data_IF_948828179474
#
_entry.id   IF_948828179474
#
_cell.length_a   1.000
_cell.length_b   1.000
_cell.length_c   1.000
_cell.angle_alpha   90.00
_cell.angle_beta   90.00
_cell.angle_gamma   90.00
#
_symmetry.space_group_name_H-M   'P 1'
#
loop_
_entity.id
_entity.type
_entity.pdbx_description
1 polymer ?
#
# COMPACT_ATOMS: atom_id res chain seq x y z
N UNK A 1 20.97 8.51 25.72
CA UNK A 1 19.40 9.24 26.63
C UNK A 1 18.92 9.44 25.10
N UNK A 2 18.64 8.62 24.06
CA UNK A 2 17.91 8.89 22.86
C UNK A 2 16.88 7.64 22.49
N UNK A 3 15.45 7.78 23.72
CA UNK A 3 14.23 6.46 23.60
C UNK A 3 13.45 7.67 23.61
N UNK A 4 13.11 8.20 23.27
CA UNK A 4 11.63 9.68 22.92
C UNK A 4 10.76 9.91 21.85
N UNK A 5 10.97 8.44 20.69
CA UNK A 5 10.53 8.84 19.45
C UNK A 5 8.88 8.30 18.94
N UNK A 6 8.09 7.76 19.82
CA UNK A 6 7.16 7.03 20.41
C UNK A 6 5.85 7.99 21.13
N UNK A 7 6.11 9.15 21.03
CA UNK A 7 5.35 9.78 22.13
C UNK A 7 4.33 11.00 21.42
N UNK A 8 4.33 11.52 20.10
CA UNK A 8 3.15 12.07 19.86
C UNK A 8 1.69 11.94 20.04
N UNK A 9 1.57 10.79 19.32
CA UNK A 9 0.07 10.68 18.95
C UNK A 9 -0.79 9.84 19.97
N UNK A 10 0.07 8.99 20.96
CA UNK A 10 -0.08 8.39 21.95
C UNK A 10 -0.45 9.17 22.88
N UNK A 11 0.64 10.77 23.15
CA UNK A 11 0.39 11.42 24.04
C UNK A 11 -0.57 11.98 24.02
N UNK A 12 -1.11 12.75 22.83
CA UNK A 12 -2.31 13.67 22.39
C UNK A 12 -3.44 12.77 22.56
N UNK A 13 -3.61 11.53 22.57
CA UNK A 13 -4.81 10.53 22.94
C UNK A 13 -4.97 10.07 24.21
N UNK A 14 -3.49 10.09 25.06
CA UNK A 14 -3.30 10.08 26.51
C UNK A 14 -3.99 11.64 27.04
N UNK A 15 -3.69 12.21 26.26
CA UNK A 15 -3.70 13.71 27.29
C UNK A 15 -5.62 14.26 26.80
N UNK A 16 -6.09 13.46 25.48
CA UNK A 16 -7.55 13.82 25.62
C UNK A 16 -8.08 13.00 26.52
N UNK A 17 -8.05 11.41 26.87
CA UNK A 17 -8.53 10.87 27.54
C UNK A 17 -8.63 10.96 28.80
N UNK A 18 -7.20 11.80 29.46
CA UNK A 18 -7.17 12.31 30.82
C UNK A 18 -8.13 13.34 31.33
N UNK A 19 -8.62 14.39 30.11
CA UNK A 19 -9.78 14.94 30.74
C UNK A 19 -11.17 14.47 30.63
N UNK A 20 -11.42 12.87 30.21
CA UNK A 20 -12.74 12.17 30.36
C UNK A 20 -12.20 11.11 31.59
N UNK A 21 -11.17 11.33 32.41
CA UNK A 21 -10.90 10.85 33.12
C UNK A 21 -10.89 10.98 34.62
N UNK A 22 -12.57 11.14 34.91
CA UNK A 22 -13.23 11.27 35.99
C UNK A 22 -14.36 9.86 36.18
N UNK A 23 -14.68 8.86 35.05
CA UNK A 23 -15.43 7.83 35.56
C UNK A 23 -14.73 6.41 34.79
N UNK A 24 -14.01 6.53 34.07
CA UNK A 24 -13.26 5.41 33.57
C UNK A 24 -12.22 4.72 34.09
N UNK A 25 -12.26 3.17 34.54
CA UNK A 25 -11.57 2.47 34.97
C UNK A 25 -10.10 2.24 33.91
N UNK A 26 -9.09 2.24 34.86
CA UNK A 26 -7.50 2.26 34.53
C UNK A 26 -7.88 0.88 33.26
N UNK A 27 -8.22 -0.29 33.29
CA UNK A 27 -8.17 -0.78 32.45
C UNK A 27 -9.07 -0.42 31.11
N UNK A 28 -9.81 0.60 31.33
CA UNK A 28 -10.84 1.02 29.83
C UNK A 28 -10.02 1.71 28.90
N UNK A 29 -8.87 2.63 29.86
CA UNK A 29 -8.05 3.63 29.21
C UNK A 29 -6.66 2.79 28.15
N UNK A 30 -6.53 1.67 28.95
CA UNK A 30 -5.55 0.53 27.93
C UNK A 30 -6.23 0.03 26.85
N UNK A 31 -7.46 -0.43 27.12
CA UNK A 31 -8.69 -0.93 26.43
C UNK A 31 -8.29 -0.03 24.82
N UNK A 32 -8.41 1.08 25.08
CA UNK A 32 -8.75 2.25 24.37
C UNK A 32 -7.24 2.93 23.37
N UNK A 33 -6.28 2.91 24.39
CA UNK A 33 -5.15 2.62 23.72
C UNK A 33 -4.33 2.05 23.22
N UNK A 34 -4.96 0.38 22.97
CA UNK A 34 -4.51 -1.16 22.34
C UNK A 34 -5.46 -0.57 20.73
N UNK A 35 -6.52 -0.22 21.48
CA UNK A 35 -7.56 -0.21 20.16
C UNK A 35 -6.91 0.44 19.03
N UNK A 36 -6.44 2.17 19.69
CA UNK A 36 -6.06 3.15 19.07
C UNK A 36 -4.67 2.93 18.37
N UNK A 37 -3.63 1.92 19.23
CA UNK A 37 -2.60 1.47 18.04
C UNK A 37 -3.00 0.58 17.27
N UNK A 38 -4.56 0.14 17.30
CA UNK A 38 -4.61 -1.06 16.20
C UNK A 38 -5.35 -0.66 15.13
N UNK A 39 -5.92 0.44 14.93
CA UNK A 39 -6.75 1.50 14.22
C UNK A 39 -5.19 2.13 13.34
N UNK A 40 -4.58 2.77 14.39
CA UNK A 40 -3.49 3.53 13.38
C UNK A 40 -2.34 2.76 12.75
N UNK A 41 -2.37 0.93 13.38
CA UNK A 41 -1.90 -0.15 12.40
C UNK A 41 -2.59 -0.27 11.43
N UNK A 42 -4.52 0.00 11.08
CA UNK A 42 -4.92 -0.27 9.87
C UNK A 42 -4.96 1.06 9.39
N UNK A 43 -4.52 1.81 9.99
CA UNK A 43 -4.51 3.40 8.65
C UNK A 43 -4.26 3.58 7.27
N UNK A 44 -2.36 2.78 7.41
CA UNK A 44 -2.51 1.44 6.75
C UNK A 44 -1.08 0.74 6.90
N UNK A 45 -1.43 -0.28 6.83
CA UNK A 45 -0.27 -1.00 6.83
C UNK A 45 0.77 -1.38 5.57
N UNK A 46 1.01 -0.74 4.92
CA UNK A 46 1.00 -0.74 3.50
C UNK A 46 2.22 0.43 3.46
N UNK A 47 1.88 1.47 4.39
CA UNK A 47 3.08 2.84 4.87
C UNK A 47 3.66 2.47 5.83
N UNK A 48 4.85 2.05 4.98
CA UNK A 48 6.46 1.63 6.05
C UNK A 48 6.05 1.80 7.05
N UNK A 49 6.50 0.86 8.53
CA UNK A 49 6.41 1.66 9.32
C UNK A 49 6.61 2.72 10.13
N UNK A 50 7.70 3.12 9.25
CA UNK A 50 8.04 5.07 9.63
C UNK A 50 7.08 6.37 9.78
N UNK A 51 5.90 5.88 8.80
CA UNK A 51 5.14 6.85 8.25
C UNK A 51 4.04 6.95 9.25
N UNK A 52 3.87 7.65 10.42
CA UNK A 52 2.91 8.09 11.67
C UNK A 52 2.76 9.72 11.28
N UNK A 53 1.48 9.85 11.07
CA UNK A 53 1.07 11.35 10.86
C UNK A 53 1.66 12.72 11.89
N UNK A 54 2.03 13.10 11.70
CA UNK A 54 2.34 14.07 12.33
C UNK A 54 1.15 14.54 12.84
N UNK A 55 0.78 14.42 14.61
CA UNK A 55 -0.02 15.56 14.78
C UNK A 55 -0.23 17.45 15.00
N UNK A 56 -0.87 17.59 14.65
CA UNK A 56 -0.49 19.54 14.01
C UNK A 56 -0.34 20.24 15.46
N UNK A 57 -0.84 19.96 16.75
CA UNK A 57 -0.31 20.32 17.82
C UNK A 57 -1.20 19.32 18.93
N UNK A 58 -0.24 19.27 19.99
CA UNK A 58 -0.46 18.51 21.17
C UNK A 58 -1.84 19.03 21.99
N UNK A 59 -2.20 20.62 21.89
CA UNK A 59 -2.99 21.50 22.20
C UNK A 59 -4.52 21.32 22.10
N UNK A 60 -5.20 20.75 20.16
CA UNK A 60 -5.97 21.12 19.89
C UNK A 60 -6.59 19.71 20.25
N UNK A 61 -7.99 19.85 21.35
CA UNK A 61 -9.16 18.53 21.22
C UNK A 61 -9.16 18.48 20.23
N UNK A 62 -9.61 17.03 20.19
CA UNK A 62 -10.08 16.42 18.87
C UNK A 62 -11.47 16.19 18.90
N UNK A 63 -12.32 17.06 18.20
CA UNK A 63 -13.77 17.25 18.66
C UNK A 63 -14.91 16.27 18.33
N UNK A 64 -15.32 15.99 19.18
CA UNK A 64 -16.22 14.95 19.08
C UNK A 64 -15.72 13.06 19.24
N UNK A 65 -14.23 13.05 19.96
CA UNK A 65 -13.49 12.08 19.45
C UNK A 65 -13.29 11.56 18.12
N UNK A 66 -13.33 12.31 16.98
CA UNK A 66 -13.45 11.94 15.78
C UNK A 66 -11.66 12.02 15.46
N UNK A 67 -10.71 10.77 14.97
CA UNK A 67 -9.74 10.62 14.27
C UNK A 67 -9.64 11.25 12.77
N UNK A 68 -8.77 12.35 12.41
CA UNK A 68 -8.59 12.66 11.25
C UNK A 68 -7.32 12.50 10.78
N UNK A 69 -7.48 11.76 9.59
CA UNK A 69 -5.59 10.99 8.84
C UNK A 69 -5.24 10.88 7.68
N UNK A 70 -4.57 11.44 7.21
CA UNK A 70 -4.60 11.50 5.71
C UNK A 70 -2.91 10.81 5.41
N UNK A 71 -2.93 11.00 4.11
CA UNK A 71 -1.61 11.02 3.19
C UNK A 71 -2.42 12.02 1.76
N UNK A 72 -1.26 12.84 1.47
CA UNK A 72 -1.61 13.77 0.18
C UNK A 72 -0.17 14.42 -0.51
N UNK A 73 0.36 14.43 -1.56
CA UNK A 73 1.22 15.17 -2.35
C UNK A 73 0.78 15.56 -3.46
N UNK A 74 1.43 16.93 -3.22
CA UNK A 74 0.97 17.55 -4.39
C UNK A 74 2.34 18.77 -5.38
N UNK A 75 2.41 18.59 -6.33
CA UNK A 75 3.64 19.30 -7.19
C UNK A 75 3.30 19.56 -8.68
N UNK A 76 4.63 20.22 -8.97
CA UNK A 76 4.80 20.50 -10.40
C UNK A 76 5.91 20.35 -10.54
N UNK A 77 6.52 20.00 -11.91
CA UNK A 77 7.41 19.97 -12.72
C UNK A 77 7.54 19.89 -14.00
N UNK A 78 8.84 21.07 -14.69
CA UNK A 78 9.08 21.51 -15.91
C UNK A 78 10.07 20.44 -16.26
N UNK A 79 9.27 19.45 -17.60
CA UNK A 79 10.04 18.84 -18.21
C UNK A 79 10.53 19.30 -19.37
N UNK A 80 11.66 18.77 -19.88
CA UNK A 80 12.76 18.76 -20.58
C UNK A 80 13.17 17.89 -21.95
N UNK A 81 12.79 16.87 -21.64
CA UNK A 81 13.01 15.60 -22.34
C UNK A 81 11.81 14.91 -23.40
N UNK A 82 11.96 13.73 -23.85
CA UNK A 82 10.99 12.98 -24.29
C UNK A 82 10.01 12.37 -23.83
N UNK A 83 10.32 12.09 -22.71
CA UNK A 83 9.55 11.66 -21.22
C UNK A 83 9.15 12.61 -20.48
N UNK A 84 7.09 12.38 -19.90
CA UNK A 84 7.40 13.21 -18.93
C UNK A 84 7.80 12.49 -17.32
N UNK A 85 7.70 11.12 -17.44
CA UNK A 85 8.41 10.42 -16.27
C UNK A 85 9.10 9.06 -17.33
N UNK A 86 10.11 8.46 -16.44
CA UNK A 86 10.82 7.50 -16.44
C UNK A 86 10.32 6.02 -16.12
N UNK A 87 10.17 5.72 -17.27
CA UNK A 87 8.85 4.04 -17.57
C UNK A 87 9.40 3.11 -18.73
N UNK A 88 10.41 2.12 -18.25
CA UNK A 88 10.24 0.80 -19.29
C UNK A 88 8.95 0.29 -19.70
N UNK A 89 8.89 0.24 -20.55
CA UNK A 89 7.60 -0.70 -21.37
C UNK A 89 7.58 -1.69 -21.16
N UNK A 90 6.50 -3.02 -20.29
CA UNK A 90 6.04 -4.04 -19.57
C UNK A 90 6.79 -3.91 -18.29
N UNK A 91 6.75 -2.95 -18.06
CA UNK A 91 7.42 -2.61 -15.72
C UNK A 91 5.37 -3.02 -15.37
N UNK A 92 6.25 -3.87 -14.39
CA UNK A 92 5.56 -4.54 -13.69
C UNK A 92 4.45 -3.59 -13.02
N UNK A 93 5.14 -2.09 -12.58
CA UNK A 93 4.48 -1.29 -11.74
C UNK A 93 4.77 0.05 -12.08
N UNK A 94 4.73 0.10 -13.42
CA UNK A 94 4.90 1.77 -14.38
C UNK A 94 5.94 2.16 -14.16
N UNK A 95 6.14 3.46 -13.97
CA UNK A 95 7.07 4.44 -13.52
C UNK A 95 7.60 4.59 -12.53
N UNK A 96 7.03 3.74 -11.90
CA UNK A 96 7.18 3.17 -9.84
C UNK A 96 8.11 2.44 -9.87
N UNK A 97 8.24 1.53 -10.78
CA UNK A 97 9.23 0.40 -10.77
C UNK A 97 10.29 0.72 -10.62
N UNK A 98 10.71 1.54 -11.05
CA UNK A 98 12.66 2.78 -11.06
C UNK A 98 12.95 3.66 -10.17
N UNK A 99 11.70 3.44 -9.23
CA UNK A 99 11.85 4.46 -8.34
C UNK A 99 11.15 5.44 -8.35
N UNK A 100 9.89 5.93 -7.18
CA UNK A 100 8.97 6.51 -7.12
C UNK A 100 9.60 8.46 -7.09
N UNK A 101 10.49 8.72 -6.42
CA UNK A 101 11.08 10.09 -6.46
C UNK A 101 11.63 10.39 -7.84
N UNK A 102 10.54 12.18 -8.38
CA UNK A 102 10.70 12.39 -9.83
C UNK A 102 9.10 12.01 -10.41
N UNK A 103 8.83 10.66 -10.55
CA UNK A 103 7.62 10.09 -11.24
C UNK A 103 6.74 10.08 -10.26
N UNK A 104 6.81 10.86 -9.35
CA UNK A 104 4.98 11.06 -8.61
C UNK A 104 4.07 11.79 -8.99
N UNK A 105 2.74 10.99 -9.02
CA UNK A 105 1.27 11.92 -9.59
C UNK A 105 1.20 12.55 -8.10
N UNK A 106 -0.09 13.59 -8.23
CA UNK A 106 -0.58 14.49 -7.65
C UNK A 106 -1.79 13.91 -7.14
N UNK A 107 -2.15 13.50 -5.40
CA UNK A 107 -3.29 13.24 -5.18
C UNK A 107 -2.95 12.83 -3.61
N UNK A 108 -3.93 12.09 -3.09
CA UNK A 108 -3.95 11.60 -1.66
C UNK A 108 -5.15 11.06 -1.23
N UNK A 109 -5.44 10.88 -0.16
CA UNK A 109 -6.28 10.20 0.27
C UNK A 109 -6.03 10.86 1.83
N UNK A 110 -7.54 10.87 2.59
CA UNK A 110 -8.23 11.14 4.05
C UNK A 110 -8.80 10.27 4.59
N UNK A 111 -9.04 10.49 5.70
CA UNK A 111 -10.08 9.22 6.69
C UNK A 111 -10.65 9.87 7.90
N UNK A 112 -11.49 9.83 8.08
CA UNK A 112 -12.90 9.82 9.16
C UNK A 112 -12.50 8.65 10.06
N UNK A 113 -12.28 8.46 11.38
CA UNK A 113 -12.52 7.56 11.60
C UNK A 113 -13.13 7.62 13.70
N UNK A 114 -14.01 7.11 14.04
CA UNK A 114 -14.52 7.26 15.47
C UNK A 114 -14.28 5.52 16.23
N UNK A 115 -14.17 5.91 17.37
CA UNK A 115 -14.46 4.72 18.07
C UNK A 115 -15.73 5.29 19.19
N UNK A 116 -16.39 3.90 20.01
CA UNK A 116 -17.47 3.78 20.42
C UNK A 116 -16.97 2.51 21.36
N UNK A 117 -17.33 2.70 23.08
CA UNK A 117 -18.02 2.08 23.73
C UNK A 117 -19.18 2.09 24.08
N UNK A 118 -19.35 0.71 23.94
CA UNK A 118 -20.90 -0.04 24.92
C UNK A 118 -20.48 -0.34 26.40
N UNK A 119 -21.64 -0.23 27.15
CA UNK A 119 -21.56 -0.97 28.74
C UNK A 119 -20.74 -2.26 28.84
N UNK A 120 -21.21 -3.17 27.87
CA UNK A 120 -20.41 -4.63 27.92
C UNK A 120 -19.57 -4.54 27.19
N UNK A 121 -18.59 -3.27 27.41
CA UNK A 121 -17.11 -3.52 27.55
C UNK A 121 -16.74 -3.61 26.14
N UNK A 122 -17.90 -3.98 24.81
CA UNK A 122 -17.55 -4.24 23.20
C UNK A 122 -16.75 -2.48 22.56
N UNK A 123 -16.07 -2.53 21.97
CA UNK A 123 -15.10 -1.78 21.23
C UNK A 123 -15.76 -1.15 20.17
N UNK A 124 -16.18 -0.46 19.17
CA UNK A 124 -16.78 -0.46 17.89
C UNK A 124 -16.04 0.36 17.29
N UNK A 125 -15.72 0.25 16.37
CA UNK A 125 -14.96 2.10 15.26
C UNK A 125 -15.81 1.69 13.72
N UNK A 126 -16.13 2.97 13.20
CA UNK A 126 -16.59 3.14 12.19
C UNK A 126 -15.82 3.99 11.27
N UNK A 127 -15.11 4.06 9.97
CA UNK A 127 -14.00 4.68 9.29
C UNK A 127 -14.78 4.98 8.09
N UNK A 128 -14.15 6.18 7.37
CA UNK A 128 -14.40 6.52 6.16
C UNK A 128 -13.37 7.17 5.94
N UNK A 129 -13.31 6.93 4.40
CA UNK A 129 -11.68 7.48 3.57
C UNK A 129 -12.40 7.21 2.22
N UNK A 130 -11.96 8.69 1.62
CA UNK A 130 -11.67 9.25 0.45
C UNK A 130 -10.11 9.72 -0.57
N UNK A 131 -10.11 9.08 -1.31
CA UNK A 131 -9.26 9.91 -2.35
C UNK A 131 -9.59 11.10 -2.83
N UNK A 132 -8.26 11.46 -3.62
CA UNK A 132 -8.52 13.15 -4.31
C UNK A 132 -7.22 12.65 -5.73
N UNK A 133 -7.07 11.10 -5.91
CA UNK A 133 -5.72 11.08 -7.14
C UNK A 133 -6.72 11.46 -8.54
N UNK A 134 -6.04 12.89 -9.15
CA UNK A 134 -6.51 13.02 -10.55
C UNK A 134 -7.71 14.24 -10.27
N UNK A 135 -7.68 15.00 -8.78
CA UNK A 135 -8.76 16.04 -8.62
C UNK A 135 -10.35 15.61 -8.53
N UNK A 136 -10.29 14.11 -8.91
CA UNK A 136 -12.01 13.69 -8.42
C UNK A 136 -11.88 13.15 -6.37
N UNK A 137 -12.29 13.24 -5.88
CA UNK A 137 -13.15 12.91 -4.86
C UNK A 137 -13.75 11.41 -4.71
N UNK A 138 -13.54 10.23 -4.76
CA UNK A 138 -13.87 8.82 -4.67
C UNK A 138 -13.84 8.26 -2.88
N UNK A 139 -14.72 7.85 -2.93
CA UNK A 139 -15.04 6.42 -1.41
C UNK A 139 -13.88 5.49 -1.55
N UNK A 140 -13.27 5.43 -0.91
CA UNK A 140 -11.96 4.37 -0.59
C UNK A 140 -12.45 3.25 0.18
N UNK A 141 -12.86 3.91 1.57
CA UNK A 141 -13.22 3.03 3.04
C UNK A 141 -14.41 3.77 3.45
N UNK A 142 -15.88 2.70 3.73
CA UNK A 142 -16.46 2.68 4.51
C UNK A 142 -16.59 1.63 5.16
N UNK A 143 -16.43 1.38 6.44
CA UNK A 143 -16.67 0.05 7.04
C UNK A 143 -16.63 0.32 9.14
N UNK A 144 -17.19 -0.64 9.71
CA UNK A 144 -17.39 -0.50 10.86
C UNK A 144 -16.46 -2.01 11.24
N UNK A 145 -16.16 -2.14 12.40
CA UNK A 145 -15.78 -3.10 12.84
C UNK A 145 -15.85 -3.27 14.60
N UNK A 146 -15.91 -4.17 15.35
CA UNK A 146 -16.24 -4.67 16.83
C UNK A 146 -14.86 -5.50 17.29
N UNK A 147 -14.14 -5.01 18.58
CA UNK A 147 -13.60 -5.77 19.18
C UNK A 147 -14.20 -6.47 20.68
N UNK A 148 -13.62 -7.22 21.40
CA UNK A 148 -14.18 -7.87 22.72
C UNK A 148 -15.49 -7.90 23.07
N UNK A 149 -16.32 -8.65 21.50
CA UNK A 149 -16.92 -9.38 21.60
C UNK A 149 -16.95 -11.05 21.55
N UNK A 150 -16.00 -11.79 21.39
CA UNK A 150 -16.00 -12.93 21.84
C UNK A 150 -15.13 -13.23 23.31
N UNK A 151 -15.77 -13.90 24.08
CA UNK A 151 -15.29 -13.96 25.62
C UNK A 151 -13.89 -14.75 25.39
N UNK A 152 -13.48 -15.89 24.61
CA UNK A 152 -12.30 -16.25 24.12
C UNK A 152 -11.52 -15.72 23.48
N UNK A 153 -11.71 -14.51 22.76
CA UNK A 153 -11.07 -14.09 21.72
C UNK A 153 -11.23 -12.71 21.98
N UNK A 154 -10.64 -12.24 22.91
CA UNK A 154 -11.19 -10.25 23.37
C UNK A 154 -10.38 -9.17 22.12
N UNK A 155 -9.98 -9.90 21.62
CA UNK A 155 -8.28 -9.10 20.56
C UNK A 155 -9.29 -9.39 19.21
N UNK A 156 -9.84 -10.42 19.16
CA UNK A 156 -10.55 -10.61 17.76
C UNK A 156 -11.19 -9.80 17.61
N UNK A 157 -11.28 -8.86 16.03
CA UNK A 157 -12.05 -8.09 15.20
C UNK A 157 -12.03 -8.33 13.77
N UNK A 158 -14.02 -8.42 14.33
CA UNK A 158 -14.87 -8.55 13.36
C UNK A 158 -15.27 -7.18 12.52
N UNK A 159 -15.52 -7.61 11.16
CA UNK A 159 -15.58 -6.15 10.30
C UNK A 159 -16.33 -6.45 9.00
N UNK A 160 -17.12 -5.50 8.67
CA UNK A 160 -17.65 -5.79 7.72
C UNK A 160 -18.02 -3.60 7.08
N UNK A 161 -17.83 -4.22 5.69
CA UNK A 161 -18.12 -2.75 4.78
C UNK A 161 -17.23 -3.03 3.87
N UNK A 162 -16.56 -1.88 3.33
CA UNK A 162 -15.56 -1.60 2.22
C UNK A 162 -14.29 -1.40 2.86
N UNK A 163 -13.24 -1.93 2.18
CA UNK A 163 -11.63 -1.61 2.84
C UNK A 163 -10.88 -1.85 1.96
N UNK A 164 -9.68 -1.14 2.13
CA UNK A 164 -8.51 -1.56 1.71
C UNK A 164 -7.88 -2.79 2.20
N UNK A 165 -8.28 -3.93 1.33
CA UNK A 165 -8.10 -5.53 2.06
C UNK A 165 -7.23 -6.22 1.65
N UNK A 166 -6.11 -6.08 2.52
CA UNK A 166 -4.55 -6.89 2.23
C UNK A 166 -4.17 -6.48 1.03
N UNK A 167 -3.70 -5.40 1.17
CA UNK A 167 -2.84 -4.37 0.37
C UNK A 167 -1.81 -3.65 1.16
N UNK A 168 -1.09 -4.56 1.03
CA UNK A 168 0.42 -4.27 1.36
C UNK A 168 1.18 -3.30 0.64
N UNK A 169 2.33 -2.66 0.57
CA UNK A 169 3.12 -1.91 -0.34
C UNK A 169 4.56 -1.38 0.30
N UNK A 170 4.95 -1.27 -0.81
CA UNK A 170 6.64 -1.04 -0.90
C UNK A 170 6.43 1.04 -1.03
N UNK A 171 7.34 1.05 -0.24
CA UNK A 171 6.93 2.96 -0.27
C UNK A 171 7.95 3.63 -1.16
N UNK A 172 9.28 2.66 -1.60
CA UNK A 172 10.16 3.19 -2.24
C UNK A 172 10.02 2.99 -3.98
N UNK A 173 9.06 2.31 -4.40
CA UNK A 173 8.42 2.57 -5.58
C UNK A 173 6.94 2.67 -5.67
N UNK A 174 6.32 2.87 -4.41
CA UNK A 174 4.88 2.72 -4.33
C UNK A 174 4.19 0.98 -4.63
N UNK A 175 4.52 0.26 -5.01
CA UNK A 175 4.57 -1.11 -5.04
C UNK A 175 3.04 -2.04 -4.24
N UNK A 176 1.83 -2.07 -4.42
CA UNK A 176 0.81 -3.05 -3.95
C UNK A 176 1.38 -4.52 -4.55
N UNK A 177 1.95 -5.02 -3.86
CA UNK A 177 2.60 -6.78 -4.31
C UNK A 177 1.09 -7.61 -3.80
N UNK A 178 0.39 -7.55 -3.11
CA UNK A 178 -1.10 -8.09 -3.45
C UNK A 178 -1.82 -6.94 -3.25
N UNK A 179 -2.98 -7.07 -3.57
CA UNK A 179 -4.32 -6.02 -3.46
C UNK A 179 -5.22 -6.71 -3.39
N UNK A 180 -6.44 -7.14 -2.65
CA UNK A 180 -8.19 -7.11 -2.40
C UNK A 180 -8.72 -6.18 -1.79
N UNK A 181 -8.95 -4.78 -2.51
CA UNK A 181 -9.76 -3.51 -1.89
C UNK A 181 -10.77 -4.08 -2.47
N UNK A 182 -12.25 -4.15 -1.27
CA UNK A 182 -13.37 -4.73 -1.41
C UNK A 182 -14.45 -4.39 -0.69
N UNK A 183 -15.70 -5.28 -0.46
CA UNK A 183 -16.64 -4.89 0.53
C UNK A 183 -16.68 -5.76 0.71
N UNK A 184 -17.05 -6.28 1.61
CA UNK A 184 -17.04 -7.58 1.92
C UNK A 184 -17.25 -7.76 4.09
N UNK A 185 -16.67 -8.64 4.69
CA UNK A 185 -16.29 -8.80 5.77
C UNK A 185 -15.34 -9.60 6.24
N UNK A 186 -14.77 -9.71 7.62
CA UNK A 186 -13.45 -10.66 8.28
C UNK A 186 -13.83 -10.37 9.41
N UNK A 187 -12.76 -11.48 9.75
CA UNK A 187 -12.58 -11.44 11.39
C UNK A 187 -10.96 -11.73 11.53
N UNK A 188 -10.04 -10.64 12.18
CA UNK A 188 -8.94 -10.71 12.42
C UNK A 188 -8.24 -10.87 13.64
N UNK A 189 -6.91 -11.16 13.76
CA UNK A 189 -6.75 -11.26 15.12
C UNK A 189 -7.21 -12.90 15.67
N UNK A 190 -7.58 -13.34 15.28
CA UNK A 190 -7.86 -14.77 15.83
C UNK A 190 -6.95 -15.96 16.65
N UNK A 191 -6.98 -16.14 17.90
CA UNK A 191 -5.61 -16.03 18.41
C UNK A 191 -5.46 -17.61 18.24
N UNK A 192 -4.47 -18.83 17.80
CA UNK A 192 -4.17 -19.39 17.72
C UNK A 192 -2.73 -19.85 18.49
N UNK A 193 -2.46 -20.20 19.62
CA UNK A 193 -2.28 -20.14 20.50
C UNK A 193 -1.13 -18.77 20.55
N UNK A 194 0.32 -18.80 19.72
CA UNK A 194 1.10 -18.29 19.49
C UNK A 194 0.91 -17.09 18.80
N UNK A 195 0.41 -17.71 17.40
CA UNK A 195 0.17 -17.25 15.93
C UNK A 195 -1.33 -16.31 16.05
N UNK A 196 -1.21 -15.54 15.01
CA UNK A 196 -2.93 -15.09 14.82
C UNK A 196 -3.11 -15.42 13.46
N UNK A 197 -4.52 -15.44 13.11
CA UNK A 197 -5.07 -16.02 12.06
C UNK A 197 -6.40 -14.32 11.60
N UNK A 198 -6.23 -13.92 10.33
CA UNK A 198 -7.21 -13.52 9.50
C UNK A 198 -7.80 -13.87 8.49
N UNK A 199 -9.24 -14.00 8.44
CA UNK A 199 -10.19 -14.42 7.62
C UNK A 199 -10.65 -13.22 7.12
N UNK A 200 -10.97 -13.49 5.84
CA UNK A 200 -11.95 -12.28 4.86
C UNK A 200 -13.11 -13.07 4.03
N UNK A 201 -13.85 -12.39 3.67
CA UNK A 201 -14.36 -12.61 2.74
C UNK A 201 -14.87 -10.99 1.92
N UNK A 202 -14.34 -10.92 0.56
CA UNK A 202 -14.31 -9.62 -0.26
C UNK A 202 -14.96 -9.51 -1.67
N UNK A 203 -15.74 -8.51 -2.02
CA UNK A 203 -15.68 -8.70 -3.37
C UNK A 203 -15.35 -7.45 -4.03
N UNK A 204 -15.40 -7.97 -5.18
CA UNK A 204 -14.65 -6.90 -5.74
C UNK A 204 -15.53 -4.99 -6.01
N UNK A 205 -15.46 -4.56 -5.84
CA UNK A 205 -15.78 -3.13 -5.89
C UNK A 205 -16.97 -2.28 -7.48
N UNK A 206 -16.19 -3.08 -8.46
CA UNK A 206 -16.84 -2.93 -10.06
C UNK A 206 -18.32 -3.36 -9.84
N UNK A 207 -19.36 -2.44 -10.15
CA UNK A 207 -20.34 -2.88 -10.78
C UNK A 207 -20.46 -3.10 -11.68
N UNK A 208 -21.21 -4.06 -12.65
CA UNK A 208 -21.61 -3.93 -14.39
C UNK A 208 -22.51 -3.63 -14.46
N UNK A 209 -23.28 -2.48 -15.09
CA UNK A 209 -24.25 -2.05 -15.52
C UNK A 209 -24.08 -2.84 -17.15
N UNK A 210 -25.33 -3.14 -17.45
CA UNK A 210 -25.78 -3.42 -18.31
C UNK A 210 -25.75 -2.17 -19.38
N UNK A 211 -25.34 -1.48 -20.42
CA UNK A 211 -25.55 -0.52 -21.34
C UNK A 211 -26.55 -0.74 -22.18
N UNK A 212 -27.50 -0.95 -22.49
CA UNK A 212 -29.08 -1.22 -23.49
C UNK A 212 -28.56 -0.05 -24.21
N UNK A 213 -27.98 0.02 -25.27
CA UNK A 213 -28.18 0.89 -26.57
C UNK A 213 -28.65 0.34 -27.16
N UNK A 214 -30.35 1.03 -28.06
CA UNK A 214 -31.16 0.21 -28.89
C UNK A 214 -30.46 -0.08 -30.11
N UNK A 215 -30.49 -0.95 -30.78
CA UNK A 215 -29.70 -1.32 -31.77
C UNK A 215 -28.38 -1.81 -31.93
N UNK A 216 -27.72 -2.29 -30.63
CA UNK A 216 -26.56 -2.38 -30.32
C UNK A 216 -26.83 -3.63 -29.65
N UNK A 217 -25.81 -4.54 -29.72
CA UNK A 217 -25.30 -6.13 -28.52
C UNK A 217 -25.34 -5.29 -26.97
N UNK A 218 -25.97 -6.21 -26.16
CA UNK A 218 -25.28 -5.11 -24.90
C UNK A 218 -24.41 -5.03 -24.69
N UNK A 219 -23.26 -3.95 -24.58
CA UNK A 219 -22.64 -4.20 -23.64
C UNK A 219 -22.51 -4.05 -22.52
N UNK A 220 -21.59 -4.68 -21.40
CA UNK A 220 -21.49 -4.65 -20.50
C UNK A 220 -20.24 -3.69 -19.55
N UNK A 221 -20.76 -2.23 -19.08
CA UNK A 221 -20.09 -1.90 -18.71
C UNK A 221 -19.66 -1.60 -17.60
N UNK A 222 -17.95 -2.16 -16.66
CA UNK A 222 -18.12 -1.65 -15.42
C UNK A 222 -17.58 -0.65 -14.84
N UNK A 223 -18.10 0.24 -14.24
CA UNK A 223 -17.89 0.85 -13.65
C UNK A 223 -18.12 0.92 -11.99
N UNK A 224 -16.95 1.45 -11.72
CA UNK A 224 -16.79 1.64 -9.94
C UNK A 224 -18.43 1.78 -9.32
N UNK A 225 -18.73 1.03 -8.65
CA UNK A 225 -20.21 0.71 -8.12
C UNK A 225 -20.34 0.93 -6.75
N UNK A 226 -21.17 1.71 -6.21
CA UNK A 226 -21.58 1.86 -5.16
C UNK A 226 -22.58 0.98 -4.51
N UNK A 227 -22.96 -0.38 -4.94
CA UNK A 227 -24.27 -0.94 -4.78
C UNK A 227 -23.72 -1.89 -3.79
N UNK A 228 -25.20 -2.27 -2.94
CA UNK A 228 -24.76 -3.55 -1.91
C UNK A 228 -25.11 -5.27 -3.04
N UNK A 229 -25.13 -5.07 -4.07
CA UNK A 229 -25.57 -6.63 -4.59
C UNK A 229 -24.30 -7.48 -4.63
N UNK A 230 -24.53 -8.34 -5.85
CA UNK A 230 -23.67 -9.60 -6.45
C UNK A 230 -22.28 -8.42 -7.12
N UNK A 231 -21.43 -8.34 -7.05
CA UNK A 231 -20.34 -7.47 -8.02
C UNK A 231 -19.87 -8.96 -8.88
N UNK A 232 -20.19 -10.26 -9.08
CA UNK A 232 -19.43 -11.47 -9.32
C UNK A 232 -18.52 -12.02 -9.22
N UNK A 233 -17.71 -10.80 -8.76
CA UNK A 233 -16.29 -11.44 -8.44
C UNK A 233 -15.85 -11.32 -6.89
N UNK A 234 -15.28 -12.63 -6.13
CA UNK A 234 -14.88 -12.18 -4.68
C UNK A 234 -13.41 -13.24 -4.71
N UNK A 235 -13.05 -12.58 -3.04
CA UNK A 235 -12.04 -13.58 -2.68
C UNK A 235 -12.14 -13.92 -1.43
N UNK A 236 -11.75 -15.20 -1.48
CA UNK A 236 -11.75 -15.89 -0.20
C UNK A 236 -10.04 -15.33 0.82
N UNK A 237 -9.77 -14.45 1.20
CA UNK A 237 -8.55 -14.12 1.93
C UNK A 237 -8.26 -14.87 3.58
N UNK A 238 -7.01 -14.87 3.65
CA UNK A 238 -6.03 -15.44 4.72
C UNK A 238 -4.95 -14.91 4.78
N UNK A 239 -4.59 -14.41 6.36
CA UNK A 239 -2.92 -14.44 6.70
C UNK A 239 -2.82 -14.82 8.03
N UNK A 240 -1.66 -15.72 8.05
CA UNK A 240 -0.96 -16.41 8.90
C UNK A 240 0.22 -15.35 9.66
N UNK A 241 0.36 -14.68 10.83
CA UNK A 241 1.05 -13.92 11.36
C UNK A 241 1.65 -14.05 12.50
N UNK A 242 2.36 -13.41 13.48
CA UNK A 242 2.78 -13.67 14.62
C UNK A 242 3.81 -14.32 15.08
N UNK A 243 4.52 -15.04 13.90
CA UNK A 243 5.14 -16.23 13.82
C UNK A 243 6.65 -15.55 14.26
N UNK A 244 7.23 -16.07 15.47
CA UNK A 244 8.39 -15.65 15.58
C UNK A 244 9.71 -16.65 15.23
N UNK A 245 10.19 -16.47 14.54
CA UNK A 245 11.40 -17.91 13.84
C UNK A 245 12.30 -17.80 14.54
N UNK A 246 12.74 -16.66 15.76
CA UNK A 246 13.91 -16.46 16.62
C UNK A 246 14.84 -15.29 15.90
N UNK A 247 14.96 -15.00 14.66
CA UNK A 247 15.94 -14.38 14.45
C UNK A 247 14.74 -13.41 13.14
N UNK A 248 13.74 -13.67 13.32
CA UNK A 248 12.81 -12.97 11.98
C UNK A 248 11.12 -13.29 11.94
N UNK A 249 10.37 -12.21 11.47
CA UNK A 249 8.99 -12.64 11.91
C UNK A 249 8.61 -12.78 10.60
N UNK A 250 7.29 -13.74 10.53
CA UNK A 250 7.28 -14.16 8.98
C UNK A 250 6.02 -14.14 9.24
N UNK A 251 5.36 -13.75 8.04
CA UNK A 251 3.74 -14.22 7.97
C UNK A 251 3.82 -14.69 6.13
N UNK A 252 2.38 -15.49 6.72
CA UNK A 252 1.86 -16.00 5.20
C UNK A 252 0.54 -15.90 4.67
N UNK A 253 0.26 -16.08 3.48
CA UNK A 253 -0.92 -15.45 2.89
C UNK A 253 -1.14 -16.25 2.17
N UNK A 254 -2.73 -16.65 2.01
CA UNK A 254 -3.02 -17.32 1.11
C UNK A 254 -4.69 -17.24 0.35
N UNK A 255 -4.86 -16.90 -0.79
CA UNK A 255 -5.73 -16.40 -0.73
C UNK A 255 -6.65 -16.89 -2.49
N UNK A 256 -8.17 -16.93 -2.71
CA UNK A 256 -8.73 -17.39 -3.70
C UNK A 256 -9.79 -16.90 -3.83
N UNK A 257 -9.59 -16.94 -5.41
CA UNK A 257 -10.52 -16.00 -6.44
C UNK A 257 -11.85 -16.55 -7.13
N UNK A 258 -12.63 -16.40 -6.63
CA UNK A 258 -13.75 -17.24 -7.56
C UNK A 258 -15.30 -16.24 -7.76
N UNK A 259 -15.41 -16.45 -8.97
CA UNK A 259 -16.91 -16.16 -9.43
C UNK A 259 -18.48 -16.37 -8.65
N UNK A 260 -19.29 -15.58 -8.62
CA UNK A 260 -20.86 -16.02 -8.10
C UNK A 260 -21.39 -16.52 -9.47
N UNK A 261 -22.24 -16.94 -9.20
CA UNK A 261 -23.25 -17.60 -10.62
C UNK A 261 -24.19 -16.32 -10.79
N UNK A 262 -23.56 -15.51 -10.61
CA UNK A 262 -24.74 -14.39 -11.03
C UNK A 262 -23.81 -13.54 -12.25
N UNK A 263 -22.56 -14.12 -12.61
CA UNK A 263 -21.76 -13.85 -13.88
C UNK A 263 -21.89 -14.81 -14.89
N UNK A 264 -22.80 -14.97 -15.97
CA UNK A 264 -23.02 -15.18 -17.11
C UNK A 264 -22.04 -15.79 -18.34
N UNK A 265 -20.85 -16.02 -17.58
CA UNK A 265 -19.29 -16.17 -18.45
C UNK A 265 -19.89 -18.01 -18.70
N UNK A 266 -19.42 -17.97 -19.75
CA UNK A 266 -19.52 -19.31 -19.96
C UNK A 266 -18.06 -20.35 -19.57
N UNK A 267 -17.04 -19.48 -18.75
CA UNK A 267 -15.79 -19.89 -18.20
C UNK A 267 -15.74 -19.65 -16.73
N UNK A 268 -16.03 -20.30 -15.74
CA UNK A 268 -15.81 -19.48 -14.55
C UNK A 268 -14.25 -20.01 -14.06
N UNK A 269 -13.76 -18.84 -13.82
CA UNK A 269 -11.89 -18.72 -13.68
C UNK A 269 -11.78 -18.96 -11.71
N UNK A 270 -11.13 -19.60 -11.81
CA UNK A 270 -10.78 -19.47 -10.04
C UNK A 270 -9.24 -19.25 -10.05
N UNK A 271 -8.59 -18.43 -9.29
CA UNK A 271 -7.62 -17.67 -9.34
C UNK A 271 -7.09 -18.36 -7.74
N UNK A 272 -5.66 -18.37 -7.67
CA UNK A 272 -4.96 -18.73 -6.49
C UNK A 272 -3.62 -17.79 -5.99
N UNK A 273 -3.60 -17.62 -5.34
CA UNK A 273 -2.81 -16.93 -4.02
C UNK A 273 -1.77 -17.27 -3.46
N UNK A 274 -0.59 -17.26 -3.40
CA UNK A 274 -0.10 -17.83 -1.98
C UNK A 274 1.42 -16.44 -1.87
N UNK A 275 1.70 -15.85 -0.59
CA UNK A 275 2.33 -14.93 -0.51
C UNK A 275 3.44 -15.38 1.08
N UNK A 276 4.61 -14.74 1.51
CA UNK A 276 4.90 -14.93 2.57
C UNK A 276 6.22 -13.52 2.37
N UNK A 277 5.86 -12.73 3.73
CA UNK A 277 7.04 -12.38 3.67
C UNK A 277 7.66 -12.52 5.32
N UNK A 278 9.10 -12.57 5.39
CA UNK A 278 10.28 -12.57 6.11
C UNK A 278 10.67 -10.98 6.63
N UNK A 279 10.51 -10.77 7.79
CA UNK A 279 10.76 -9.13 8.15
C UNK A 279 11.78 -9.23 9.71
N UNK A 280 12.50 -8.68 9.22
CA UNK A 280 13.51 -8.01 10.55
C UNK A 280 13.65 -6.86 10.85
N UNK A 281 13.28 -6.00 12.38
CA UNK A 281 13.69 -4.82 12.55
C UNK A 281 14.90 -5.19 13.52
N UNK A 282 15.90 -3.88 13.87
CA UNK A 282 16.76 -3.92 14.41
C UNK A 282 16.92 -2.36 14.82
N UNK A 283 17.80 -1.82 16.04
CA UNK A 283 18.11 -0.56 16.23
C UNK A 283 18.86 0.56 15.04
N UNK A 284 19.16 -0.25 14.44
CA UNK A 284 20.03 0.31 12.84
C UNK A 284 18.98 0.26 11.35
N UNK A 285 17.91 -0.41 11.51
CA UNK A 285 16.79 -1.11 10.45
C UNK A 285 15.59 -1.56 10.42
N UNK A 286 15.50 -1.91 9.06
CA UNK A 286 14.84 -3.10 9.27
C UNK A 286 14.81 -3.85 7.32
N UNK A 287 14.82 -4.88 7.29
CA UNK A 287 15.06 -5.78 6.39
C UNK A 287 13.34 -6.47 5.54
N UNK A 288 13.11 -6.92 4.53
CA UNK A 288 11.56 -7.60 4.52
C UNK A 288 11.99 -7.99 2.95
N UNK A 289 11.96 -9.71 3.37
CA UNK A 289 11.56 -10.39 2.30
C UNK A 289 10.34 -10.58 1.55
N UNK A 290 9.85 -10.12 0.37
CA UNK A 290 8.21 -10.32 0.05
C UNK A 290 8.13 -11.87 -0.66
N UNK A 291 7.80 -12.59 -0.73
CA UNK A 291 7.32 -13.50 -1.60
C UNK A 291 5.36 -13.73 -2.19
N UNK A 292 5.44 -13.86 -3.49
CA UNK A 292 4.25 -14.44 -4.11
C UNK A 292 3.99 -14.89 -4.94
N UNK A 293 3.58 -16.06 -5.21
CA UNK A 293 2.87 -17.19 -6.52
C UNK A 293 1.44 -16.79 -6.62
N UNK A 294 1.01 -16.34 -7.65
CA UNK A 294 -0.35 -16.21 -8.16
C UNK A 294 -0.30 -16.97 -9.64
N UNK A 295 -1.77 -17.91 -9.47
CA UNK A 295 -2.17 -18.48 -10.42
C UNK A 295 -3.49 -18.15 -11.21
N UNK A 296 -3.57 -17.71 -12.45
CA UNK A 296 -4.46 -16.92 -13.06
C UNK A 296 -5.08 -15.38 -12.72
N UNK A 297 -3.79 -15.05 -11.62
CA UNK A 297 -3.39 -13.75 -11.18
C UNK A 297 -2.80 -13.00 -10.90
N UNK A 298 -2.31 -11.77 -10.90
CA UNK A 298 -1.13 -11.34 -10.79
C UNK A 298 -1.38 -10.93 -8.92
N UNK A 299 -1.25 -9.30 -8.80
CA UNK A 299 -1.56 -9.02 -7.50
C UNK A 299 -2.67 -8.85 -6.89
N UNK A 300 -3.81 -9.12 -7.55
CA UNK A 300 -5.33 -9.92 -6.73
C UNK A 300 -5.84 -10.52 -7.30
N UNK A 301 -6.36 -11.26 -6.33
CA UNK A 301 -7.68 -12.40 -7.15
C UNK A 301 -8.45 -12.26 -7.45
N UNK A 302 -8.99 -10.49 -7.50
CA UNK A 302 -10.15 -10.53 -8.23
C UNK A 302 -9.98 -10.42 -9.85
N UNK A 303 -8.91 -10.11 -10.40
CA UNK A 303 -8.38 -9.24 -11.82
C UNK A 303 -7.83 -10.67 -12.62
N UNK A 304 -8.76 -12.06 -12.98
CA UNK A 304 -8.77 -13.28 -12.89
C UNK A 304 -8.62 -12.74 -14.93
N UNK A 305 -6.96 -13.85 -15.28
CA UNK A 305 -6.55 -14.06 -16.35
C UNK A 305 -5.86 -15.56 -16.58
N UNK A 306 -6.78 -16.00 -17.78
CA UNK A 306 -6.93 -17.86 -17.69
C UNK A 306 -5.34 -18.20 -18.15
N UNK A 307 -4.61 -19.01 -17.53
CA UNK A 307 -3.46 -19.46 -17.49
C UNK A 307 -2.28 -18.62 -17.25
N UNK A 308 -2.67 -17.72 -17.08
CA UNK A 308 -1.48 -16.42 -15.81
C UNK A 308 -0.95 -16.78 -14.72
N UNK A 309 0.13 -17.13 -14.72
CA UNK A 309 1.06 -17.28 -13.42
C UNK A 309 2.05 -16.11 -13.56
N UNK A 310 2.25 -15.68 -12.31
CA UNK A 310 3.17 -14.64 -11.77
C UNK A 310 3.82 -14.67 -10.76
N UNK A 311 4.62 -14.92 -10.60
CA UNK A 311 5.90 -14.75 -9.13
C UNK A 311 6.59 -13.27 -8.56
N UNK A 312 6.01 -13.20 -8.16
CA UNK A 312 7.07 -11.70 -7.48
C UNK A 312 7.78 -11.91 -6.22
N UNK A 313 9.26 -11.92 -6.24
CA UNK A 313 9.70 -11.81 -4.89
C UNK A 313 11.10 -10.35 -5.15
N UNK A 314 10.49 -10.04 -3.99
CA UNK A 314 11.93 -8.71 -3.10
C UNK A 314 12.73 -8.54 -2.08
N UNK A 315 13.32 -7.90 -2.43
CA UNK A 315 14.01 -7.69 -1.14
C UNK A 315 14.18 -6.27 -0.82
N UNK A 316 13.88 -5.81 0.20
CA UNK A 316 13.81 -4.35 0.95
C UNK A 316 14.01 -3.64 2.24
N UNK A 317 14.43 -2.63 2.05
CA UNK A 317 15.00 -1.90 3.65
C UNK A 317 15.51 -0.93 3.46
N UNK A 318 15.90 -0.48 5.08
CA UNK A 318 16.62 0.88 5.34
C UNK A 318 17.47 0.29 6.57
N UNK A 319 18.20 0.93 6.29
CA UNK A 319 19.39 1.24 7.50
C UNK A 319 20.12 2.67 7.62
N UNK A 320 20.04 2.82 8.98
CA UNK A 320 20.71 4.28 9.27
C UNK A 320 22.25 4.17 9.16
N UNK A 321 22.75 5.01 8.98
CA UNK A 321 24.77 4.71 8.51
C UNK A 321 25.30 5.72 9.48
N UNK A 322 25.04 5.58 10.31
CA UNK A 322 25.30 7.14 11.65
C UNK A 322 24.10 8.13 11.79
N UNK A 323 24.58 9.00 12.19
CA UNK A 323 23.43 9.79 13.12
C UNK A 323 22.98 10.98 11.89
N UNK A 324 23.83 11.18 10.75
CA UNK A 324 23.48 11.92 10.09
C UNK A 324 23.14 11.05 8.28
N UNK A 325 23.09 10.23 8.19
CA UNK A 325 22.74 9.64 6.98
C UNK A 325 21.68 7.72 7.54
N UNK A 326 21.02 7.80 6.12
CA UNK A 326 20.45 6.65 6.13
C UNK A 326 20.59 6.03 4.54
N UNK A 327 20.00 4.90 4.07
CA UNK A 327 19.87 4.34 3.11
C UNK A 327 18.53 3.77 3.18
N UNK A 328 17.66 4.12 1.65
CA UNK A 328 16.63 2.54 1.63
C UNK A 328 17.07 1.87 0.07
N UNK A 329 16.56 1.09 0.08
CA UNK A 329 17.03 -0.41 -1.04
C UNK A 329 15.68 -1.16 -1.19
N UNK A 330 15.65 -1.32 -2.36
CA UNK A 330 14.65 -2.67 -3.39
C UNK A 330 15.59 -3.06 -4.40
N UNK A 331 15.52 -4.37 -3.97
CA UNK A 331 16.00 -5.31 -5.21
C UNK A 331 14.58 -5.87 -5.60
N UNK A 332 13.72 -6.06 -6.82
CA UNK A 332 12.39 -7.38 -6.97
C UNK A 332 12.51 -7.30 -8.55
N UNK A 333 12.19 -8.69 -8.26
CA UNK A 333 11.71 -9.71 -9.71
C UNK A 333 10.11 -9.81 -9.80
N UNK A 334 10.03 -9.83 -11.15
CA UNK A 334 8.21 -10.36 -11.50
C UNK A 334 8.30 -10.68 -12.40
N UNK A 335 8.02 -12.06 -12.67
CA UNK A 335 7.64 -13.03 -13.70
C UNK A 335 6.41 -13.13 -14.05
N UNK A 336 5.98 -13.06 -15.18
CA UNK A 336 4.57 -13.12 -15.55
C UNK A 336 4.82 -13.74 -17.13
N UNK A 337 3.64 -14.50 -16.85
CA UNK A 337 3.49 -15.43 -18.00
C UNK A 337 1.87 -16.69 -18.25
N UNK A 338 1.58 -15.91 -19.42
CA UNK A 338 0.19 -16.77 -20.05
C UNK A 338 0.55 -17.92 -20.66
N UNK A 339 0.37 -18.91 -20.22
CA UNK A 339 0.59 -20.11 -20.90
C UNK A 339 -0.39 -20.28 -22.38
N UNK A 340 0.46 -21.13 -23.26
CA UNK A 340 -0.05 -21.04 -24.56
C UNK A 340 0.11 -19.52 -25.62
N UNK A 341 -0.35 -18.56 -24.98
CA UNK A 341 -0.13 -17.41 -25.44
C UNK A 341 1.10 -17.09 -26.52
N UNK A 342 0.77 -16.43 -27.63
CA UNK A 342 1.70 -16.03 -28.62
C UNK A 342 1.87 -14.55 -28.99
N UNK A 343 1.79 -13.66 -27.57
CA UNK A 343 1.75 -12.19 -28.07
C UNK A 343 3.13 -12.31 -26.68
N UNK A 344 3.82 -10.91 -27.40
CA UNK A 344 4.88 -10.48 -26.88
C UNK A 344 4.77 -10.09 -25.54
N UNK A 345 4.24 -9.49 -25.31
CA UNK A 345 3.38 -9.07 -23.80
C UNK A 345 3.32 -9.92 -22.31
N UNK A 346 2.88 -11.36 -23.19
CA UNK A 346 2.06 -12.08 -22.43
C UNK A 346 3.33 -13.11 -21.37
N UNK A 347 4.56 -13.12 -22.10
CA UNK A 347 5.47 -13.59 -21.26
C UNK A 347 6.99 -12.47 -21.22
N UNK A 348 7.20 -12.61 -20.25
CA UNK A 348 8.58 -11.28 -19.68
C UNK A 348 8.56 -11.11 -18.32
N UNK A 349 9.83 -10.99 -17.57
CA UNK A 349 10.80 -11.22 -16.44
C UNK A 349 11.06 -9.49 -16.25
N UNK A 350 10.42 -8.98 -15.30
CA UNK A 350 11.10 -7.77 -14.59
C UNK A 350 11.83 -8.19 -13.76
N UNK A 351 12.95 -7.27 -13.63
CA UNK A 351 14.02 -7.11 -12.89
C UNK A 351 14.42 -5.38 -12.13
N UNK A 352 14.22 -5.04 -11.09
CA UNK A 352 13.90 -4.13 -10.70
C UNK A 352 15.19 -3.60 -9.38
N UNK A 353 15.85 -2.45 -9.55
CA UNK A 353 16.71 -2.45 -8.65
C UNK A 353 16.86 -0.77 -8.18
N UNK A 354 16.47 -0.25 -6.83
CA UNK A 354 16.22 0.89 -6.47
C UNK A 354 17.55 1.10 -5.27
N UNK A 355 18.18 2.10 -5.27
CA UNK A 355 18.63 2.31 -4.18
C UNK A 355 18.20 4.66 -3.68
N UNK A 356 18.09 4.81 -2.25
CA UNK A 356 17.92 5.49 -1.92
C UNK A 356 18.85 6.22 -1.10
N UNK A 357 20.15 6.80 -0.97
CA UNK A 357 20.77 7.10 0.06
C UNK A 357 20.44 8.89 0.60
N UNK A 358 20.01 8.72 1.67
CA UNK A 358 20.02 9.84 2.72
C UNK A 358 20.95 10.49 3.21
N UNK A 359 21.23 12.23 2.94
CA UNK A 359 21.96 13.13 4.33
C UNK A 359 21.15 13.78 4.60
N UNK A 360 21.27 13.95 6.00
CA UNK A 360 20.17 14.72 6.85
C UNK A 360 21.71 15.68 7.43
N UNK A 361 21.47 17.36 7.12
CA UNK A 361 22.46 18.05 7.62
C UNK A 361 21.88 18.66 8.60
N UNK A 362 20.63 18.44 8.96
CA UNK A 362 20.03 18.84 10.75
C UNK A 362 18.35 18.10 10.69
N UNK A 363 17.98 18.44 11.98
CA UNK A 363 16.67 18.26 11.91
C UNK A 363 15.38 18.53 10.59
N UNK A 364 15.54 19.86 9.96
CA UNK A 364 14.95 20.26 8.92
C UNK A 364 15.37 19.83 7.33
N UNK A 365 17.15 19.84 7.23
CA UNK A 365 17.10 19.63 6.05
C UNK A 365 17.59 18.73 5.34
N UNK A 366 17.50 18.07 4.62
CA UNK A 366 18.16 16.92 4.13
C UNK A 366 18.69 16.62 2.10
N UNK A 367 19.58 15.96 2.37
CA UNK A 367 19.90 15.85 0.39
C UNK A 367 19.33 13.98 0.42
N UNK A 368 19.10 14.25 -0.76
CA UNK A 368 18.78 12.55 -0.89
C UNK A 368 18.72 12.34 -2.52
N UNK A 369 19.45 11.29 -2.40
CA UNK A 369 19.80 10.85 -4.34
C UNK A 369 18.77 9.27 -4.39
N UNK A 370 17.98 9.39 -5.38
CA UNK A 370 17.35 8.36 -6.07
C UNK A 370 18.22 7.81 -6.83
N UNK A 371 18.60 6.49 -6.86
CA UNK A 371 19.09 5.62 -8.50
C UNK A 371 18.02 4.76 -8.46
N UNK A 372 18.06 4.45 -9.77
CA UNK A 372 17.44 3.40 -10.19
C UNK A 372 17.47 2.37 -11.41
N UNK A 373 17.44 1.42 -11.75
CA UNK A 373 17.57 0.63 -12.65
C UNK A 373 16.82 -0.16 -12.74
N UNK A 374 15.91 -0.73 -14.28
CA UNK A 374 15.05 -1.55 -14.71
C UNK A 374 15.30 -1.86 -15.75
N UNK A 375 15.12 -3.29 -16.11
CA UNK A 375 14.90 -4.03 -17.09
C UNK A 375 14.01 -5.20 -17.07
N UNK A 376 13.16 -5.47 -18.71
CA UNK A 376 12.17 -6.03 -18.74
C UNK A 376 12.24 -6.85 -19.90
N UNK A 377 12.89 -8.35 -19.71
CA UNK A 377 13.38 -9.31 -20.50
C UNK A 377 11.78 -10.21 -21.05
N UNK A 378 11.84 -10.13 -22.30
CA UNK A 378 10.93 -10.96 -22.86
C UNK A 378 11.33 -11.77 -23.92
N UNK A 379 10.58 -13.26 -23.61
CA UNK A 379 10.69 -14.38 -23.93
C UNK A 379 10.54 -14.68 -25.07
N UNK A 380 10.21 -13.65 -26.21
CA UNK A 380 10.13 -13.70 -27.55
C UNK A 380 9.94 -12.30 -28.42
N UNK A 381 11.40 -11.74 -27.25
CA UNK A 381 12.57 -10.80 -28.64
C UNK A 381 13.67 -11.33 -28.37
N UNK A 382 14.43 -10.73 -29.57
CA UNK A 382 15.66 -10.67 -29.40
C UNK A 382 16.36 -9.69 -28.76
N UNK A 383 16.11 -8.70 -28.29
CA UNK A 383 16.21 -7.96 -27.38
C UNK A 383 15.48 -6.70 -26.27
N UNK A 384 15.87 -7.02 -24.99
CA UNK A 384 15.68 -6.75 -23.66
C UNK A 384 15.21 -5.06 -23.92
N UNK A 385 13.93 -4.56 -22.85
CA UNK A 385 14.01 -3.15 -22.70
C UNK A 385 13.97 -2.91 -21.13
N UNK A 386 15.22 -1.80 -21.57
CA UNK A 386 16.05 -1.13 -20.05
C UNK A 386 15.58 0.37 -19.53
N UNK A 387 15.90 0.35 -18.75
CA UNK A 387 16.24 1.95 -18.05
C UNK A 387 16.78 2.30 -16.60
N UNK A 388 17.23 3.62 -16.97
CA UNK A 388 17.68 3.94 -15.68
C UNK A 388 17.61 5.48 -15.30
N UNK A 389 17.30 5.65 -14.12
CA UNK A 389 16.87 7.14 -13.23
C UNK A 389 17.52 7.46 -12.27
N UNK A 390 17.98 8.62 -12.03
CA UNK A 390 18.68 9.36 -11.43
C UNK A 390 17.97 10.61 -10.51
N UNK A 391 17.17 10.97 -8.93
CA UNK A 391 17.12 12.18 -8.89
C UNK A 391 17.40 12.57 -7.76
N UNK A 392 17.78 13.94 -7.30
CA UNK A 392 18.54 14.00 -6.60
C UNK A 392 17.34 15.17 -6.03
N UNK A 393 17.07 14.99 -4.82
CA UNK A 393 16.35 16.01 -3.72
C UNK A 393 17.37 17.02 -2.88
N UNK A 394 16.60 18.41 -2.68
CA UNK A 394 16.72 19.22 -1.46
C UNK A 394 15.41 18.97 -0.46
N UNK A 395 15.68 19.08 0.09
CA UNK A 395 14.07 18.65 1.17
C UNK A 395 14.29 19.28 2.13
N UNK A 396 13.19 20.05 3.19
CA UNK A 396 12.93 20.51 3.96
C UNK A 396 11.75 19.84 5.04
N UNK A 397 11.47 19.81 5.65
CA UNK A 397 10.91 18.40 6.50
C UNK A 397 10.44 18.88 7.98
N UNK A 398 9.77 18.29 8.51
CA UNK A 398 9.62 18.58 9.77
C UNK A 398 9.98 18.28 10.80
N UNK A 399 10.78 16.91 10.86
CA UNK A 399 11.75 16.58 11.86
C UNK A 399 12.68 15.42 11.25
N UNK A 400 13.77 14.75 11.54
CA UNK A 400 14.58 13.80 11.36
C UNK A 400 14.38 12.63 10.46
N UNK A 401 14.94 12.39 9.81
CA UNK A 401 14.38 10.74 9.32
C UNK A 401 13.52 10.82 7.96
N UNK A 402 13.68 9.52 7.14
CA UNK A 402 13.38 9.38 5.81
C UNK A 402 11.37 9.29 6.06
N UNK A 403 11.05 9.17 6.98
CA UNK A 403 9.87 9.30 7.44
C UNK A 403 9.16 10.52 7.77
N UNK A 404 9.95 11.38 7.83
CA UNK A 404 9.52 13.14 8.49
C UNK A 404 8.85 13.64 7.73
N UNK A 405 7.54 14.15 7.87
CA UNK A 405 6.96 14.60 7.21
C UNK A 405 5.77 16.02 7.99
N UNK A 406 5.30 16.96 7.20
CA UNK A 406 5.39 17.23 6.06
C UNK A 406 6.74 17.65 5.74
N UNK A 407 6.17 17.34 4.16
CA UNK A 407 8.33 17.45 3.40
C UNK A 407 7.91 18.48 1.92
N UNK A 408 8.31 19.63 2.47
CA UNK A 408 8.71 20.11 1.04
C UNK A 408 9.96 19.56 0.45
N UNK A 409 9.92 19.35 -1.44
CA UNK A 409 10.77 18.62 -1.86
C UNK A 409 10.92 19.59 -3.12
N UNK A 410 12.44 19.84 -3.49
CA UNK A 410 12.52 20.08 -4.97
C UNK A 410 13.88 19.60 -5.34
N UNK A 411 13.33 18.86 -6.33
CA UNK A 411 14.52 17.74 -7.02
C UNK A 411 14.54 18.17 -8.64
N UNK A 412 15.56 17.65 -9.28
CA UNK A 412 16.14 17.12 -10.26
C UNK A 412 16.08 15.66 -10.32
N UNK A 413 15.55 15.56 -11.76
CA UNK A 413 15.41 14.25 -12.22
C UNK A 413 16.28 13.73 -13.85
N UNK A 414 16.92 12.79 -13.75
CA UNK A 414 17.50 12.93 -14.92
C UNK A 414 17.26 11.14 -15.57
N UNK A 415 17.00 10.88 -16.42
CA UNK A 415 16.98 8.99 -16.74
C UNK A 415 16.51 9.00 -18.67
N UNK A 416 16.57 7.61 -19.09
CA UNK A 416 16.67 7.39 -19.74
C UNK A 416 15.33 5.36 -20.40
N UNK A 417 15.31 5.58 -21.09
CA UNK A 417 14.66 4.03 -21.46
C UNK A 417 15.34 3.68 -22.87
N UNK A 418 15.59 2.05 -23.19
CA UNK A 418 16.13 1.98 -24.14
C UNK A 418 14.89 0.84 -24.48
N UNK A 419 13.52 0.68 -25.00
CA UNK A 419 12.49 -0.07 -25.43
C UNK A 419 12.80 -0.86 -27.21
N UNK A 420 13.81 -1.51 -26.46
CA UNK A 420 14.17 -2.10 -28.29
C UNK A 420 13.18 -3.48 -28.40
N UNK A 421 12.56 -4.06 -27.15
CA UNK A 421 11.47 -5.47 -27.43
C UNK A 421 10.43 -4.48 -28.22
N UNK A 422 10.12 -3.56 -27.65
CA UNK A 422 8.61 -2.97 -28.50
C UNK A 422 8.77 -2.08 -28.87
N UNK A 423 9.45 -1.35 -29.12
CA UNK A 423 9.42 0.47 -30.07
C UNK A 423 10.27 0.42 -31.00
N UNK A 424 9.68 0.73 -32.13
CA UNK A 424 10.67 1.12 -32.97
C UNK A 424 11.98 2.56 -32.98
N UNK A 425 11.52 3.64 -32.04
CA UNK A 425 11.96 4.75 -31.70
C UNK A 425 12.38 4.21 -30.11
N UNK A 426 13.59 3.14 -29.48
CA UNK A 426 13.11 2.69 -28.58
C UNK A 426 13.90 3.45 -27.72
N UNK A 427 14.94 4.47 -27.75
CA UNK A 427 15.83 5.63 -26.93
C UNK A 427 14.68 6.85 -26.53
N UNK A 428 14.55 6.94 -25.58
CA UNK A 428 13.75 8.30 -25.02
C UNK A 428 14.29 8.78 -23.35
N UNK A 429 15.07 9.94 -23.61
CA UNK A 429 15.36 10.79 -21.81
C UNK A 429 14.41 11.29 -21.61
N UNK A 430 14.86 11.80 -20.09
CA UNK A 430 14.15 12.16 -19.06
C UNK A 430 15.02 13.25 -18.48
N UNK A 431 14.26 14.58 -18.68
CA UNK A 431 15.04 15.66 -17.68
C UNK A 431 13.66 16.21 -17.11
N UNK A 432 13.54 16.38 -15.98
CA UNK A 432 12.69 17.31 -14.94
C UNK A 432 13.05 17.77 -14.02
N UNK A 433 12.87 19.16 -13.97
CA UNK A 433 13.12 19.94 -12.75
C UNK A 433 11.91 20.34 -11.61
N UNK A 434 11.96 19.86 -10.70
CA UNK A 434 10.21 20.26 -9.87
C UNK A 434 10.29 20.41 -8.17
N UNK A 435 9.33 20.86 -8.15
CA UNK A 435 9.13 21.21 -6.23
C UNK A 435 7.42 20.63 -6.14
N UNK A 436 7.63 19.41 -4.89
CA UNK A 436 6.40 19.22 -4.52
C UNK A 436 6.20 18.92 -2.92
N UNK A 437 5.09 19.56 -2.16
CA UNK A 437 5.32 18.88 -0.98
C UNK A 437 4.58 17.26 -0.05
N UNK A 438 4.72 16.71 0.72
CA UNK A 438 4.52 15.53 1.01
C UNK A 438 4.08 15.64 2.35
N UNK A 439 2.89 15.27 2.81
CA UNK A 439 2.47 15.07 4.19
C UNK A 439 1.51 13.75 4.37
N UNK A 440 1.49 13.52 5.76
CA UNK A 440 0.98 12.46 6.17
C UNK A 440 0.63 12.90 8.19
N UNK A 441 -1.17 13.23 8.23
CA UNK A 441 -1.18 13.45 9.45
C UNK A 441 -2.24 12.82 9.79
#
# INVERSE_FOLDING_TARGET
>A
MKNLKVLPLTLAVATSLASLSTFAADSDVEALEKRIQELEKRIDPTYVDDQQPAVLTPDIEIPYGVVFSGYARYGAHYQGGDQKYVMVDGSFNGSSAIGRLGNEGNGGEFQLAKAFKNDSGAIWDVVVMFDHWGDEVNLKKAYAGVTNVLESQPNAYIWAGRDFHQRPQQGINDYFWMMHDGQGGGIDNLELGSVKLDLGVVASVESCNPEITPGSNPSISCTGGSGTGDSGVYAFTSKLHGIDMGFADLELYANYGFDSEAIESSEHIDAYQLGAVISRANDSGSNRLVLRYSDNADNGVFWKTEYLTTIYASFEGNANLGENAAVEYLLAYHDYSIDGSNKLEDERTNYSAIVRPMYFWNDVHSTWLEAGYQMVDYARADDDNTGWKVTLSQNISFDWGAGARPMLRFYATAGEVDNKATNNDPKQDTFSVGAMWEAWW
#
